data_IF_343928592120
#
_entry.id   IF_343928592120
#
_cell.length_a   1.000
_cell.length_b   1.000
_cell.length_c   1.000
_cell.angle_alpha   90.00
_cell.angle_beta   90.00
_cell.angle_gamma   90.00
#
_symmetry.space_group_name_H-M   'P 1'
#
loop_
_entity.id
_entity.type
_entity.pdbx_description
1 polymer ?
#
# COMPACT_ATOMS: atom_id res chain seq x y z
N UNK A 1 3.75 3.99 24.56
CA UNK A 1 4.04 4.99 23.62
C UNK A 1 5.23 5.38 23.08
N UNK A 2 5.74 4.88 21.34
CA UNK A 2 6.73 5.26 20.60
C UNK A 2 7.24 6.92 20.80
N UNK A 3 5.92 7.74 20.38
CA UNK A 3 6.16 9.05 20.29
C UNK A 3 4.91 9.88 20.15
N UNK A 4 4.68 11.17 20.38
CA UNK A 4 3.75 11.81 19.86
C UNK A 4 3.30 12.01 18.74
N UNK A 5 4.09 11.63 17.33
CA UNK A 5 3.47 12.06 15.95
C UNK A 5 2.38 10.87 15.33
N UNK A 6 1.37 11.47 14.63
CA UNK A 6 0.21 10.70 14.48
C UNK A 6 -0.18 10.89 13.00
N UNK A 7 -0.85 10.02 12.60
CA UNK A 7 -1.70 10.06 11.10
C UNK A 7 -2.80 9.63 11.16
N UNK A 8 -3.10 9.68 9.53
CA UNK A 8 -4.00 8.41 9.10
C UNK A 8 -3.32 7.28 8.00
N UNK A 9 -2.27 7.14 7.76
CA UNK A 9 -2.00 5.99 7.26
C UNK A 9 -0.41 5.66 8.48
N UNK A 10 -0.77 4.24 8.03
CA UNK A 10 0.35 3.54 8.62
C UNK A 10 0.92 2.45 7.86
N UNK A 11 2.55 2.61 8.17
CA UNK A 11 2.88 1.07 7.40
C UNK A 11 3.37 0.07 8.50
N UNK A 12 4.58 -1.14 8.29
CA UNK A 12 5.19 -1.50 9.32
C UNK A 12 6.23 -2.76 8.39
N UNK A 13 7.15 -2.62 8.73
CA UNK A 13 8.24 -3.16 7.94
C UNK A 13 9.96 -2.38 8.02
N UNK A 14 10.60 -3.21 7.60
CA UNK A 14 12.18 -2.58 8.10
C UNK A 14 12.80 -1.71 6.73
N UNK A 15 12.37 -0.58 7.10
CA UNK A 15 12.56 0.38 6.03
C UNK A 15 13.87 0.85 5.74
N UNK A 16 14.67 0.82 6.58
CA UNK A 16 15.86 1.02 6.45
C UNK A 16 17.33 0.07 6.39
N UNK A 17 16.50 -1.11 6.36
CA UNK A 17 17.23 -2.62 6.07
C UNK A 17 18.17 -2.85 7.04
N UNK A 18 18.35 -2.48 8.24
CA UNK A 18 18.93 -2.87 9.06
C UNK A 18 18.45 -3.88 10.17
N UNK A 19 17.71 -4.77 9.86
CA UNK A 19 16.82 -5.72 10.28
C UNK A 19 15.94 -5.68 11.55
N UNK A 20 14.86 -4.54 11.64
CA UNK A 20 14.15 -4.68 12.61
C UNK A 20 12.97 -3.75 12.24
N UNK A 21 11.86 -3.79 12.01
CA UNK A 21 10.77 -3.50 11.51
C UNK A 21 10.45 -1.89 12.20
N UNK A 22 10.62 -0.96 11.33
CA UNK A 22 10.28 -0.23 11.52
C UNK A 22 8.30 0.50 11.54
N UNK A 23 8.21 2.05 11.96
CA UNK A 23 6.52 2.35 11.76
C UNK A 23 6.78 3.28 10.81
N UNK A 24 6.47 3.62 9.52
CA UNK A 24 5.85 4.76 9.16
C UNK A 24 4.80 5.07 9.22
N UNK A 25 4.59 6.83 9.71
CA UNK A 25 3.38 7.13 9.90
C UNK A 25 3.13 8.62 8.85
N UNK A 26 2.21 9.47 8.50
CA UNK A 26 2.01 10.61 8.24
C UNK A 26 3.17 11.21 7.50
N UNK A 27 3.54 11.97 8.05
CA UNK A 27 4.99 12.78 7.43
C UNK A 27 6.44 12.29 7.86
N UNK A 28 6.82 10.76 8.02
CA UNK A 28 8.15 10.19 8.60
C UNK A 28 8.05 8.93 8.90
N UNK A 29 9.03 8.85 9.72
CA UNK A 29 9.11 7.29 10.13
C UNK A 29 10.00 6.91 11.96
N UNK A 30 9.50 6.35 12.15
CA UNK A 30 9.68 5.53 13.64
C UNK A 30 10.57 4.51 13.76
N UNK A 31 11.73 5.31 13.62
CA UNK A 31 13.28 3.95 13.53
C UNK A 31 13.02 3.04 14.70
N UNK A 32 13.16 1.71 15.17
CA UNK A 32 13.18 0.83 15.70
C UNK A 32 14.64 0.79 16.43
N UNK A 33 14.56 0.96 17.81
CA UNK A 33 15.93 1.10 18.70
C UNK A 33 16.66 -0.70 18.32
N UNK A 34 18.11 -0.40 18.40
CA UNK A 34 19.10 -1.74 18.75
C UNK A 34 18.17 -2.65 20.09
N UNK A 35 17.99 -1.81 20.98
CA UNK A 35 17.73 -2.03 22.42
C UNK A 35 16.49 -2.53 22.54
N UNK A 36 15.89 -2.48 23.99
CA UNK A 36 14.77 -2.35 24.04
C UNK A 36 13.82 -1.77 23.16
N UNK A 37 12.70 -2.51 22.55
CA UNK A 37 11.66 -1.12 22.15
C UNK A 37 11.03 -1.10 23.17
N UNK A 38 11.07 -1.47 24.13
CA UNK A 38 10.02 -0.58 25.41
C UNK A 38 10.89 0.14 25.88
N UNK A 39 11.84 0.66 26.17
CA UNK A 39 12.37 1.73 26.95
C UNK A 39 12.45 3.03 26.97
N UNK A 40 11.86 3.02 26.12
CA UNK A 40 11.14 4.86 25.44
C UNK A 40 10.60 4.76 24.32
N UNK A 41 10.55 6.18 23.84
CA UNK A 41 10.21 6.83 22.73
C UNK A 41 11.13 6.30 21.48
N UNK A 42 10.80 5.97 20.52
CA UNK A 42 11.61 5.59 18.97
C UNK A 42 12.19 6.83 18.16
N UNK A 43 13.12 7.23 18.11
CA UNK A 43 13.26 8.00 17.07
C UNK A 43 12.42 8.42 16.05
N UNK A 44 12.04 9.24 15.69
CA UNK A 44 11.33 10.48 14.60
C UNK A 44 11.74 10.69 13.82
N UNK A 45 12.07 10.61 12.47
CA UNK A 45 12.40 11.18 11.25
C UNK A 45 11.48 11.44 10.38
N UNK A 46 11.70 12.72 10.36
CA UNK A 46 10.54 13.80 9.59
C UNK A 46 11.39 13.81 7.90
N UNK A 47 10.98 12.86 7.47
CA UNK A 47 11.41 12.91 6.05
C UNK A 47 10.60 13.26 4.87
N UNK A 48 9.32 13.50 5.19
CA UNK A 48 8.74 14.03 3.85
C UNK A 48 7.39 15.18 4.32
N UNK A 49 7.01 15.59 3.81
CA UNK A 49 5.89 17.09 3.59
C UNK A 49 4.42 16.30 3.17
N UNK A 50 4.73 15.55 2.56
CA UNK A 50 3.09 14.97 1.96
C UNK A 50 2.51 13.86 3.50
N UNK A 51 1.60 14.53 3.63
CA UNK A 51 0.82 13.24 4.79
C UNK A 51 0.20 12.01 4.30
N UNK A 52 1.22 11.15 4.02
CA UNK A 52 0.29 9.65 3.95
C UNK A 52 -1.08 9.15 4.15
N UNK A 53 -2.16 9.01 3.72
CA UNK A 53 -3.31 8.96 4.16
C UNK A 53 -3.80 7.30 4.47
N UNK A 54 -3.22 6.42 3.08
CA UNK A 54 -3.41 5.16 3.61
C UNK A 54 -2.93 4.35 3.99
N UNK A 55 -3.14 2.93 4.34
CA UNK A 55 -1.39 1.56 4.43
C UNK A 55 -0.78 2.20 3.57
N UNK A 56 1.06 2.21 4.14
CA UNK A 56 1.77 2.09 3.56
C UNK A 56 2.84 0.89 3.55
N UNK A 57 2.72 0.23 2.42
CA UNK A 57 3.50 -1.18 2.15
C UNK A 57 4.61 -0.83 1.86
N UNK A 58 5.33 -1.61 2.73
CA UNK A 58 7.05 -1.13 2.85
C UNK A 58 7.53 -2.71 2.14
N UNK A 59 8.32 -2.66 1.17
CA UNK A 59 8.93 -3.72 0.04
C UNK A 59 9.96 -3.40 -0.79
N UNK A 60 10.95 -4.01 -1.36
CA UNK A 60 11.76 -3.96 -2.54
C UNK A 60 11.08 -4.10 -3.73
N UNK A 61 10.75 -3.45 -4.18
CA UNK A 61 9.76 -3.80 -5.38
C UNK A 61 10.15 -3.83 -6.72
N UNK A 62 11.79 -3.30 -6.66
CA UNK A 62 12.39 -3.50 -8.00
C UNK A 62 13.46 -4.26 -7.88
N UNK A 63 13.74 -4.89 -7.00
CA UNK A 63 15.31 -5.81 -6.03
C UNK A 63 16.51 -5.65 -6.30
N UNK A 64 16.52 -4.11 -5.31
CA UNK A 64 17.41 -3.40 -5.91
C UNK A 64 18.03 -3.47 -3.97
N UNK A 65 17.42 -4.81 -3.26
CA UNK A 65 17.93 -4.72 -1.96
C UNK A 65 17.73 -3.63 -1.25
N UNK A 66 16.88 -2.28 -1.48
CA UNK A 66 16.11 -1.29 -0.59
C UNK A 66 14.62 -1.99 -0.34
N UNK A 67 13.92 -1.39 0.66
CA UNK A 67 12.64 -1.45 0.77
C UNK A 67 12.11 0.27 0.38
N UNK A 68 11.41 0.02 -0.21
CA UNK A 68 10.51 0.89 -1.06
C UNK A 68 8.85 1.36 -0.08
N UNK A 69 8.45 2.59 -0.57
CA UNK A 69 7.37 2.70 -0.02
C UNK A 69 6.16 2.66 -1.20
N UNK A 70 4.88 1.90 -1.13
CA UNK A 70 4.11 2.27 -1.83
C UNK A 70 2.82 2.38 -0.95
N UNK A 71 2.00 3.04 -1.71
CA UNK A 71 0.76 3.79 -0.80
C UNK A 71 -0.24 4.40 -2.21
N UNK A 72 -1.87 4.40 -1.23
CA UNK A 72 -2.64 4.90 -2.18
C UNK A 72 -2.89 6.64 -1.70
N UNK A 73 -3.66 7.42 -2.55
CA UNK A 73 -4.43 8.62 -1.95
C UNK A 73 -5.73 7.86 -1.86
N UNK A 74 -5.88 8.11 -0.42
CA UNK A 74 -7.17 7.63 0.08
C UNK A 74 -8.33 8.69 0.45
N UNK A 75 -7.82 9.98 0.00
CA UNK A 75 -9.06 11.02 -0.10
C UNK A 75 -8.77 11.68 -1.76
N UNK A 76 -8.12 11.42 -2.56
CA UNK A 76 -7.88 12.10 -3.86
C UNK A 76 -7.74 10.65 -5.09
N UNK A 77 -7.13 11.20 -6.22
CA UNK A 77 -6.82 10.17 -6.52
C UNK A 77 -5.08 9.67 -6.55
N UNK A 78 -4.32 8.99 -7.20
CA UNK A 78 -3.69 8.37 -7.29
C UNK A 78 -3.03 7.08 -5.92
N UNK A 79 -2.42 5.76 -7.03
CA UNK A 79 -1.73 5.11 -6.56
C UNK A 79 -0.06 5.16 -6.81
N UNK A 80 0.86 5.29 -5.30
CA UNK A 80 1.84 5.81 -5.80
C UNK A 80 3.27 4.80 -5.24
N UNK A 81 4.29 4.87 -5.58
CA UNK A 81 5.39 4.27 -5.02
C UNK A 81 6.34 5.23 -5.08
N UNK A 82 6.86 5.42 -3.79
CA UNK A 82 8.21 5.87 -3.74
C UNK A 82 9.58 5.44 -3.65
N UNK A 83 10.24 5.10 -4.68
CA UNK A 83 11.26 3.96 -5.04
C UNK A 83 12.58 4.68 -4.01
N UNK A 84 13.65 3.54 -3.19
CA UNK A 84 14.31 4.55 -2.42
C UNK A 84 15.38 4.46 -3.16
N UNK A 85 16.00 5.52 -2.55
CA UNK A 85 17.43 6.19 -3.23
C UNK A 85 18.38 6.20 -1.90
N UNK A 86 17.77 5.31 -0.60
CA UNK A 86 18.51 5.46 1.05
C UNK A 86 18.35 6.48 1.78
N UNK A 87 19.11 6.97 2.53
CA UNK A 87 18.77 7.37 3.59
C UNK A 87 19.96 8.69 3.28
N UNK A 88 19.94 10.04 4.04
CA UNK A 88 20.67 10.85 4.11
C UNK A 88 21.50 10.73 5.58
N UNK A 89 22.75 11.72 5.61
CA UNK A 89 22.93 11.73 6.92
C UNK A 89 22.27 11.90 8.12
N UNK A 90 21.02 12.41 7.87
CA UNK A 90 20.12 12.72 9.31
C UNK A 90 19.05 12.17 9.39
N UNK A 91 19.08 11.07 8.31
CA UNK A 91 18.04 9.54 8.32
C UNK A 91 17.03 9.82 7.54
N UNK A 92 17.24 10.93 6.66
CA UNK A 92 15.97 11.35 5.92
C UNK A 92 15.40 10.24 4.53
N UNK A 93 14.14 9.61 4.33
CA UNK A 93 14.15 9.12 3.30
C UNK A 93 14.33 9.11 2.31
N UNK A 94 15.26 8.89 1.11
CA UNK A 94 15.14 9.51 0.01
C UNK A 94 14.91 8.57 -1.24
N UNK A 95 14.29 9.58 -2.16
CA UNK A 95 13.53 8.36 -2.82
C UNK A 95 12.88 9.36 -4.31
N UNK A 96 12.63 8.58 -5.42
CA UNK A 96 12.05 8.77 -6.83
C UNK A 96 10.64 8.68 -6.82
N UNK A 97 9.48 9.44 -6.89
CA UNK A 97 8.06 8.85 -6.87
C UNK A 97 7.51 8.85 -8.25
N UNK A 98 7.31 7.46 -8.37
CA UNK A 98 6.00 6.85 -9.39
C UNK A 98 4.81 7.20 -9.27
N UNK A 99 4.36 7.60 -10.48
CA UNK A 99 2.68 7.54 -10.17
C UNK A 99 2.36 6.16 -10.86
N UNK A 100 1.72 5.09 -10.48
CA UNK A 100 1.20 3.69 -10.74
C UNK A 100 0.33 3.82 -11.24
N UNK A 101 -0.80 4.24 -11.25
CA UNK A 101 -2.03 4.61 -11.14
C UNK A 101 -3.02 6.02 -10.77
N UNK A 102 -3.83 6.33 -11.89
CA UNK A 102 -4.51 8.02 -11.54
C UNK A 102 -5.88 7.76 -11.95
N UNK A 103 -6.23 7.02 -12.49
CA UNK A 103 -7.17 6.39 -13.17
C UNK A 103 -8.30 6.39 -11.98
N UNK A 104 -8.76 6.26 -11.01
CA UNK A 104 -9.65 6.26 -9.87
C UNK A 104 -8.89 7.08 -8.57
N UNK A 105 -9.94 7.12 -7.98
CA UNK A 105 -9.70 7.66 -6.20
C UNK A 105 -10.08 6.97 -5.31
N UNK A 106 -9.69 7.58 -4.11
CA UNK A 106 -9.89 6.61 -2.88
C UNK A 106 -9.20 5.60 -2.49
N UNK A 107 -7.85 5.21 -3.04
CA UNK A 107 -7.47 4.09 -3.01
C UNK A 107 -7.19 4.19 -1.62
N UNK A 108 -7.89 3.12 -0.73
CA UNK A 108 -7.96 3.30 0.82
C UNK A 108 -7.30 1.81 1.55
N UNK A 109 -7.31 0.94 0.31
CA UNK A 109 -6.23 -0.14 0.70
C UNK A 109 -5.66 -0.98 -0.05
N UNK A 110 -4.38 -1.29 0.59
CA UNK A 110 -3.35 -2.09 -0.89
C UNK A 110 -3.50 -3.21 0.03
N UNK A 111 -2.88 -4.20 -0.63
CA UNK A 111 -2.25 -5.64 -0.39
C UNK A 111 -1.62 -6.34 -1.62
N UNK A 112 -0.71 -6.75 -1.02
CA UNK A 112 0.24 -8.00 -1.83
C UNK A 112 -0.01 -9.54 -2.35
N UNK A 113 -0.30 -10.41 -3.16
CA UNK A 113 -0.54 -11.73 -2.91
C UNK A 113 -0.39 -11.71 -4.65
N UNK A 114 0.62 -13.06 -4.77
CA UNK A 114 0.70 -14.38 -6.00
C UNK A 114 -0.83 -14.43 -6.84
N UNK A 115 -1.36 -13.89 -7.52
CA UNK A 115 -2.53 -13.86 -7.48
C UNK A 115 -2.56 -15.45 -8.94
N UNK A 116 -1.60 -15.40 -9.69
CA UNK A 116 -1.20 -16.17 -11.11
C UNK A 116 -0.40 -17.06 -10.23
N UNK A 117 0.54 -17.63 -9.50
CA UNK A 117 0.90 -18.55 -9.54
C UNK A 117 2.45 -18.40 -9.19
N UNK A 118 3.05 -17.17 -10.54
CA UNK A 118 4.38 -17.27 -11.05
C UNK A 118 5.46 -16.73 -9.90
N UNK A 119 5.23 -16.67 -8.19
CA UNK A 119 6.29 -16.16 -7.48
C UNK A 119 6.58 -14.55 -7.36
N UNK A 120 5.89 -14.26 -8.62
CA UNK A 120 5.85 -12.49 -7.74
C UNK A 120 4.37 -12.25 -7.44
N UNK A 121 4.59 -11.41 -6.07
CA UNK A 121 3.36 -10.86 -5.68
C UNK A 121 2.70 -9.51 -6.53
N UNK A 122 1.35 -9.29 -7.25
CA UNK A 122 0.78 -8.53 -7.80
C UNK A 122 0.02 -7.28 -6.27
N UNK A 123 0.36 -5.95 -6.92
CA UNK A 123 -0.42 -4.87 -6.07
C UNK A 123 -1.67 -4.78 -6.08
N UNK A 124 -2.69 -5.35 -4.90
CA UNK A 124 -4.30 -5.43 -5.16
C UNK A 124 -4.23 -4.23 -4.55
N UNK A 125 -5.40 -3.31 -5.14
CA UNK A 125 -5.91 -1.97 -4.61
C UNK A 125 -7.18 -1.53 -5.19
N UNK A 126 -7.80 -0.54 -4.74
CA UNK A 126 -9.60 0.11 -5.60
C UNK A 126 -10.24 0.75 -4.72
N UNK A 127 -10.91 1.42 -6.02
CA UNK A 127 -11.87 2.61 -5.25
C UNK A 127 -12.61 2.41 -4.16
N UNK A 128 -12.82 2.90 -2.75
CA UNK A 128 -14.15 3.11 -2.16
C UNK A 128 -15.52 3.28 -2.71
N UNK A 129 -16.27 2.85 -1.78
CA UNK A 129 -17.84 3.44 -2.21
C UNK A 129 -18.20 4.19 -1.37
N UNK A 130 -18.32 5.73 -2.12
CA UNK A 130 -19.01 6.99 -1.45
C UNK A 130 -18.58 7.21 -0.60
N UNK A 131 -16.84 7.27 -0.26
CA UNK A 131 -16.36 8.06 0.86
C UNK A 131 -16.47 8.98 1.42
N UNK A 132 -16.36 9.58 2.42
CA UNK A 132 -16.40 10.60 3.10
C UNK A 132 -17.45 11.39 2.97
N UNK A 133 -19.19 11.17 2.92
CA UNK A 133 -20.63 11.35 2.17
C UNK A 133 -20.39 12.25 0.89
N UNK A 134 -19.04 11.44 0.05
CA UNK A 134 -18.96 11.68 -1.44
C UNK A 134 -18.31 13.32 -1.91
N UNK A 135 -17.77 14.11 -0.24
CA UNK A 135 -16.85 15.20 -0.11
C UNK A 135 -15.62 15.04 -1.33
N UNK A 136 -14.59 13.92 -0.81
CA UNK A 136 -14.03 12.92 -1.59
C UNK A 136 -13.52 13.52 -3.32
N UNK A 137 -12.49 14.12 -4.22
CA UNK A 137 -12.71 14.22 -5.30
C UNK A 137 -13.02 12.35 -5.96
N UNK A 138 -13.97 12.52 -7.12
CA UNK A 138 -14.06 10.97 -7.28
C UNK A 138 -15.09 10.15 -6.79
N UNK A 139 -15.42 10.77 -5.31
CA UNK A 139 -16.41 10.33 -4.26
C UNK A 139 -17.94 9.26 -5.31
N UNK A 140 -18.35 10.27 -6.46
CA UNK A 140 -19.25 9.28 -6.90
C UNK A 140 -18.73 8.39 -8.39
N UNK A 141 -17.45 8.60 -8.92
CA UNK A 141 -17.28 7.60 -9.82
C UNK A 141 -17.29 6.18 -9.56
N UNK A 142 -17.34 5.39 -10.49
CA UNK A 142 -17.90 3.19 -10.16
C UNK A 142 -16.87 3.02 -9.24
N UNK A 143 -17.31 2.14 -8.52
CA UNK A 143 -16.29 2.08 -7.79
C UNK A 143 -15.48 0.79 -8.27
N UNK A 144 -13.94 0.65 -8.14
CA UNK A 144 -13.52 -0.40 -9.02
C UNK A 144 -12.30 -1.27 -8.18
N UNK A 145 -12.09 -2.71 -8.09
CA UNK A 145 -11.04 -3.56 -7.78
C UNK A 145 -9.81 -3.65 -9.06
N UNK A 146 -8.59 -3.17 -8.58
CA UNK A 146 -7.91 -3.33 -9.54
C UNK A 146 -6.21 -4.67 -8.47
N UNK A 147 -6.14 -4.61 -10.04
CA UNK A 147 -4.57 -5.48 -9.66
C UNK A 147 -3.40 -5.19 -10.80
N UNK A 148 -2.19 -4.92 -9.84
CA UNK A 148 -1.29 -4.69 -10.93
C UNK A 148 0.24 -5.29 -10.93
N UNK A 149 0.68 -5.62 -11.92
CA UNK A 149 1.91 -6.40 -12.11
C UNK A 149 2.97 -5.14 -12.80
N UNK A 150 4.24 -5.85 -12.58
CA UNK A 150 4.97 -4.58 -13.29
C UNK A 150 6.81 -5.18 -13.40
N UNK A 151 6.99 -4.97 -14.54
CA UNK A 151 8.60 -5.08 -14.88
C UNK A 151 9.93 -5.15 -13.93
N UNK A 152 10.62 -6.13 -13.74
CA UNK A 152 11.90 -6.06 -12.74
C UNK A 152 12.71 -4.96 -12.63
N UNK A 153 12.38 -3.57 -13.42
CA UNK A 153 12.65 -2.29 -13.09
C UNK A 153 11.95 -1.11 -12.44
N UNK A 154 10.59 -1.66 -12.62
CA UNK A 154 9.68 -0.79 -11.72
C UNK A 154 9.30 -0.31 -12.38
N UNK A 155 9.05 -0.57 -13.60
CA UNK A 155 8.88 1.18 -14.99
C UNK A 155 7.66 0.94 -15.87
N UNK A 156 7.23 -0.89 -16.04
CA UNK A 156 6.15 -0.72 -16.54
C UNK A 156 5.22 -1.37 -16.34
N UNK A 157 4.05 -0.87 -16.13
CA UNK A 157 2.88 -1.64 -14.86
C UNK A 157 1.87 -2.12 -16.00
N UNK A 158 1.38 -3.60 -15.74
CA UNK A 158 0.12 -4.09 -16.55
C UNK A 158 -0.91 -3.89 -15.48
N UNK A 159 -2.08 -3.18 -16.14
CA UNK A 159 -3.29 -2.58 -15.05
C UNK A 159 -4.29 -4.06 -15.48
N UNK A 160 -4.62 -4.12 -14.42
CA UNK A 160 -6.15 -5.10 -14.66
C UNK A 160 -7.48 -4.77 -14.05
N UNK A 161 -8.29 -4.60 -14.80
CA UNK A 161 -9.64 -4.73 -13.60
C UNK A 161 -10.07 -5.77 -13.06
N UNK A 162 -10.12 -6.19 -11.72
CA UNK A 162 -10.66 -7.63 -11.34
C UNK A 162 -11.92 -6.95 -11.29
N UNK A 163 -12.76 -5.98 -11.08
CA UNK A 163 -14.25 -5.85 -11.08
C UNK A 163 -14.82 -4.45 -11.25
N UNK A 164 -15.72 -4.09 -11.91
CA UNK A 164 -16.34 -2.99 -11.87
C UNK A 164 -17.39 -3.08 -11.00
N UNK A 165 -18.53 -1.58 -10.41
CA UNK A 165 -19.29 -1.61 -9.18
C UNK A 165 -19.30 -1.82 -7.90
N UNK A 166 -17.79 -3.22 -7.66
CA UNK A 166 -16.95 -3.97 -6.22
C UNK A 166 -16.20 -2.76 -6.17
N UNK A 167 -16.34 -2.15 -4.64
CA UNK A 167 -15.45 -1.18 -4.24
C UNK A 167 -14.24 -1.85 -3.00
N UNK A 168 -13.90 -1.54 -2.98
CA UNK A 168 -12.92 -1.85 -1.62
C UNK A 168 -12.96 -0.94 -0.34
N UNK A 169 -13.39 -1.70 0.61
CA UNK A 169 -13.42 -0.69 1.91
C UNK A 169 -11.97 -0.43 2.47
N UNK A 170 -11.59 -0.76 3.95
CA UNK A 170 -10.24 -0.30 4.65
C UNK A 170 -9.11 -1.93 4.39
N UNK A 171 -9.77 -3.18 3.74
CA UNK A 171 -9.32 -4.11 4.10
C UNK A 171 -9.39 -4.87 2.41
N UNK A 172 -8.41 -5.60 2.03
CA UNK A 172 -8.39 -6.76 1.70
C UNK A 172 -7.75 -7.35 1.70
N UNK A 173 -8.11 -8.73 1.82
CA UNK A 173 -7.84 -10.09 1.92
C UNK A 173 -8.04 -11.27 0.60
N UNK A 174 -6.75 -11.78 0.60
CA UNK A 174 -6.47 -13.12 -0.16
C UNK A 174 -6.55 -14.27 0.50
N UNK A 175 -7.40 -15.30 -0.10
CA UNK A 175 -7.19 -16.61 0.19
C UNK A 175 -8.06 -17.49 -0.65
N UNK A 176 -7.16 -18.70 -0.48
CA UNK A 176 -8.09 -20.30 -1.46
C UNK A 176 -9.33 -20.36 -0.87
N UNK A 177 -10.23 -20.38 -1.37
CA UNK A 177 -11.22 -20.65 -0.41
C UNK A 177 -12.20 -21.71 -1.48
N UNK A 178 -11.45 -22.05 -2.61
CA UNK A 178 -12.61 -23.14 -3.31
C UNK A 178 -11.47 -24.52 -3.26
N UNK A 179 -10.02 -24.44 -3.10
CA UNK A 179 -8.69 -24.74 -2.47
C UNK A 179 -8.09 -25.57 -3.67
N UNK A 180 -8.85 -24.57 -4.54
CA UNK A 180 -8.13 -25.19 -6.33
C UNK A 180 -6.44 -24.53 -6.80
N UNK A 181 -5.88 -24.25 -5.27
CA UNK A 181 -4.36 -23.21 -5.98
C UNK A 181 -4.56 -21.89 -6.15
N UNK A 182 -5.20 -21.12 -6.42
CA UNK A 182 -5.34 -19.60 -7.10
C UNK A 182 -6.25 -18.72 -5.57
N UNK A 183 -5.66 -18.05 -5.45
CA UNK A 183 -5.93 -17.09 -4.05
C UNK A 183 -7.18 -16.26 -5.03
N UNK A 184 -8.35 -15.94 -3.73
CA UNK A 184 -9.28 -15.18 -4.62
C UNK A 184 -9.34 -13.56 -3.68
N UNK A 185 -9.94 -12.80 -4.46
CA UNK A 185 -9.56 -11.61 -3.82
C UNK A 185 -11.01 -11.48 -2.88
N UNK A 186 -11.01 -11.27 -1.53
CA UNK A 186 -12.50 -10.68 -0.65
C UNK A 186 -12.05 -9.32 -0.50
N UNK A 187 -13.14 -8.51 -0.87
CA UNK A 187 -13.29 -7.39 0.01
C UNK A 187 -14.54 -6.79 0.14
N UNK A 188 -14.28 -6.40 1.35
CA UNK A 188 -15.56 -5.80 1.79
C UNK A 188 -15.65 -4.50 2.15
N UNK A 189 -17.26 -3.67 2.20
CA UNK A 189 -17.53 -2.38 1.20
C UNK A 189 -18.47 -1.66 1.90
N UNK A 190 -19.21 -0.89 1.64
CA UNK A 190 -20.50 -0.34 2.38
C UNK A 190 -21.91 -0.92 1.39
N UNK A 191 -21.63 -1.83 0.65
CA UNK A 191 -22.65 -2.26 -0.35
C UNK A 191 -22.33 -3.83 0.20
N UNK A 192 -21.74 -4.32 1.34
CA UNK A 192 -21.41 -5.95 1.72
C UNK A 192 -20.09 -6.41 1.00
N UNK A 193 -19.71 -8.06 1.68
CA UNK A 193 -18.55 -8.33 1.19
C UNK A 193 -18.97 -9.07 -0.13
N UNK A 194 -17.89 -8.80 -0.69
CA UNK A 194 -17.87 -9.48 -2.42
C UNK A 194 -16.51 -10.37 -2.52
N UNK A 195 -16.80 -11.39 -3.11
CA UNK A 195 -15.27 -12.47 -3.44
C UNK A 195 -15.48 -12.27 -4.60
N UNK A 196 -14.05 -11.96 -5.47
CA UNK A 196 -13.69 -12.23 -6.67
C UNK A 196 -12.87 -13.80 -6.85
N UNK A 197 -13.82 -14.26 -7.47
CA UNK A 197 -12.69 -15.94 -7.93
C UNK A 197 -12.22 -15.85 -8.64
N UNK A 198 -11.02 -16.16 -8.56
CA UNK A 198 -10.29 -16.48 -9.49
C UNK A 198 -10.10 -18.05 -10.22
N UNK A 199 -9.93 -18.02 -11.45
CA UNK A 199 -10.49 -19.20 -12.70
C UNK A 199 -9.21 -19.72 -12.89
N UNK A 200 -7.90 -19.10 -12.65
CA UNK A 200 -6.61 -19.83 -13.07
C UNK A 200 -6.64 -19.22 -14.55
N UNK A 201 -5.26 -19.46 -15.24
CA UNK A 201 -4.73 -19.28 -16.50
C UNK A 201 -5.41 -20.36 -17.78
#
# INVERSE_FOLDING_TARGET
TIGPQSGHGIGFGDLNNDGRSDIVIGTGWYERPKGDPYAGPWKFHKSWTKSLSCPVLIRDVNGDGKNDLIWGNGHDYGVFAWVSKGFDDKGNFLYDEIKIDDSFSQAHALHFADLDGDGMDELITGKRVYGHNGRDPGANDVPVVMYYTWDKEFKNFGKYVAAKGAGIGLHIVTADLDADGDLEIVVPGKEGTQILWNKGN
#
